data_IF_492349786200
#
_entry.id   IF_492349786200
#
_cell.length_a   1.000
_cell.length_b   1.000
_cell.length_c   1.000
_cell.angle_alpha   90.00
_cell.angle_beta   90.00
_cell.angle_gamma   90.00
#
_symmetry.space_group_name_H-M   'P 1'
#
loop_
_entity.id
_entity.type
_entity.pdbx_description
1 polymer ?
#
# COMPACT_ATOMS: atom_id res chain seq x y z
N UNK A 1 20.34 -1.55 6.73
CA UNK A 1 20.91 -1.94 8.41
C UNK A 1 22.52 -2.28 8.12
N UNK A 2 23.44 -1.63 9.14
CA UNK A 2 24.52 -1.73 8.73
C UNK A 2 24.26 -3.30 9.71
N UNK A 3 25.35 -4.51 9.84
CA UNK A 3 25.01 -5.52 10.75
C UNK A 3 26.18 -5.03 11.75
N UNK A 4 27.07 -3.97 11.57
CA UNK A 4 27.81 -3.41 12.28
C UNK A 4 27.09 -1.97 13.07
N UNK A 5 27.01 -2.26 14.24
CA UNK A 5 26.85 -1.05 14.98
C UNK A 5 28.07 -0.28 15.43
N UNK A 6 28.17 1.75 15.71
CA UNK A 6 28.70 1.53 16.28
C UNK A 6 29.67 1.19 17.12
N UNK A 7 29.25 0.68 18.23
CA UNK A 7 30.14 -0.30 18.98
C UNK A 7 31.14 -1.52 18.77
N UNK A 8 30.73 -2.02 17.54
CA UNK A 8 31.68 -2.59 16.34
C UNK A 8 32.90 -2.04 16.24
N UNK A 9 32.67 -1.02 16.24
CA UNK A 9 34.19 -0.02 15.92
C UNK A 9 34.48 0.87 17.00
N UNK A 10 33.84 0.70 18.15
CA UNK A 10 34.61 1.51 19.12
C UNK A 10 35.45 0.57 19.81
N UNK A 11 35.54 -1.05 19.94
CA UNK A 11 36.17 -1.94 20.17
C UNK A 11 37.50 -1.72 20.26
N UNK A 12 38.54 -2.36 20.67
CA UNK A 12 40.10 -2.46 21.04
C UNK A 12 40.48 -2.24 19.11
N UNK A 13 40.17 -2.31 18.28
CA UNK A 13 40.55 -2.48 17.03
C UNK A 13 40.89 -1.96 16.24
N UNK A 14 40.50 -0.46 16.52
CA UNK A 14 41.19 1.19 15.70
C UNK A 14 42.12 1.58 16.99
N UNK A 15 42.52 1.57 17.96
CA UNK A 15 43.13 1.51 18.56
C UNK A 15 44.79 1.41 18.48
N UNK A 16 44.83 0.00 17.86
CA UNK A 16 46.17 -0.70 17.56
C UNK A 16 46.91 -0.14 15.77
N UNK A 17 47.56 1.07 16.04
CA UNK A 17 48.75 1.37 15.40
C UNK A 17 50.08 0.76 15.26
N UNK A 18 49.95 -0.92 15.29
CA UNK A 18 51.17 -1.31 15.27
C UNK A 18 51.16 -3.19 15.00
N UNK A 19 52.29 -3.55 14.61
CA UNK A 19 52.73 -4.49 13.70
C UNK A 19 52.05 -5.88 14.37
N UNK A 20 50.99 -6.01 14.98
CA UNK A 20 50.56 -7.09 15.48
C UNK A 20 49.08 -7.34 15.37
N UNK A 21 49.13 -7.23 13.79
CA UNK A 21 47.31 -7.54 13.37
C UNK A 21 47.15 -9.12 13.25
N UNK A 22 46.12 -9.44 14.66
CA UNK A 22 45.45 -11.03 14.13
C UNK A 22 44.47 -10.63 12.96
N UNK A 23 44.38 -11.29 11.99
CA UNK A 23 43.43 -11.20 10.69
C UNK A 23 42.00 -11.59 11.37
N UNK A 24 41.67 -10.56 10.50
CA UNK A 24 40.07 -11.11 10.98
C UNK A 24 39.11 -11.86 10.84
N UNK A 25 38.42 -12.40 11.92
CA UNK A 25 37.60 -13.53 11.89
C UNK A 25 36.50 -13.01 11.81
N UNK A 26 35.58 -13.45 10.93
CA UNK A 26 34.08 -13.51 10.86
C UNK A 26 33.17 -14.01 11.86
N UNK A 27 33.11 -13.17 13.30
CA UNK A 27 32.03 -13.93 13.69
C UNK A 27 30.65 -13.86 13.46
N UNK A 28 29.50 -15.25 13.21
CA UNK A 28 28.63 -15.31 13.22
C UNK A 28 27.47 -14.50 14.17
N UNK A 29 27.08 -13.43 14.32
CA UNK A 29 25.83 -12.68 15.48
C UNK A 29 25.15 -13.76 15.64
N UNK A 30 25.00 -14.46 16.53
CA UNK A 30 24.10 -15.30 17.32
C UNK A 30 23.50 -14.35 18.51
N UNK A 31 22.07 -14.90 17.97
CA UNK A 31 21.00 -14.28 18.36
C UNK A 31 19.98 -14.81 19.75
N UNK A 32 19.58 -14.09 20.52
CA UNK A 32 18.69 -14.51 21.47
C UNK A 32 17.63 -15.17 21.22
N UNK A 33 16.77 -15.65 22.28
CA UNK A 33 15.31 -15.76 21.98
C UNK A 33 14.44 -14.73 21.63
N UNK A 34 14.89 -13.54 22.62
CA UNK A 34 14.42 -12.02 22.91
C UNK A 34 14.74 -11.20 21.65
N UNK A 35 15.56 -11.18 20.52
CA UNK A 35 15.78 -10.90 19.28
C UNK A 35 15.44 -11.30 18.16
N UNK A 36 14.80 -12.34 18.44
CA UNK A 36 14.10 -13.29 17.34
C UNK A 36 12.83 -12.76 16.71
N UNK A 37 12.33 -11.83 17.34
CA UNK A 37 11.41 -11.10 16.88
C UNK A 37 11.70 -10.24 15.75
N UNK A 38 12.55 -9.32 16.68
CA UNK A 38 13.03 -8.37 15.72
C UNK A 38 13.81 -8.63 14.17
N UNK A 39 14.90 -9.84 14.09
CA UNK A 39 14.76 -10.83 13.09
C UNK A 39 13.60 -11.10 12.66
N UNK A 40 12.75 -11.37 12.81
CA UNK A 40 11.53 -12.13 11.87
C UNK A 40 10.70 -10.74 11.15
N UNK A 41 10.81 -9.58 12.06
CA UNK A 41 10.22 -8.34 11.54
C UNK A 41 11.21 -7.89 10.16
N UNK A 42 12.36 -7.86 10.21
CA UNK A 42 13.49 -7.69 9.49
C UNK A 42 13.85 -8.46 8.11
N UNK A 43 13.07 -9.61 8.47
CA UNK A 43 13.16 -10.42 7.30
C UNK A 43 11.88 -10.22 6.49
N UNK A 44 12.42 -10.27 5.22
CA UNK A 44 11.20 -10.58 4.60
C UNK A 44 10.06 -11.86 4.73
N UNK A 45 8.91 -12.30 5.22
CA UNK A 45 8.21 -13.12 5.42
C UNK A 45 7.43 -13.28 4.67
N UNK A 46 7.16 -14.82 4.02
CA UNK A 46 6.16 -15.55 2.99
C UNK A 46 5.01 -14.99 3.41
N UNK A 47 4.66 -14.39 4.48
CA UNK A 47 3.04 -14.10 4.97
C UNK A 47 3.15 -12.60 4.17
N UNK A 48 4.35 -11.95 4.83
CA UNK A 48 3.80 -10.64 4.37
C UNK A 48 3.14 -10.41 2.67
N UNK A 49 4.07 -11.45 2.32
CA UNK A 49 3.52 -11.62 0.58
C UNK A 49 2.20 -11.75 0.48
N UNK A 50 1.55 -13.13 1.32
CA UNK A 50 0.60 -14.06 1.15
C UNK A 50 -0.51 -12.87 1.57
N UNK A 51 -0.23 -12.16 2.46
CA UNK A 51 -1.48 -10.79 3.17
C UNK A 51 -1.20 -9.68 1.67
N UNK A 52 -0.06 -9.44 1.65
CA UNK A 52 -0.71 -8.33 0.38
C UNK A 52 -1.64 -8.97 -1.01
N UNK A 53 -0.60 -9.79 -1.52
CA UNK A 53 -1.12 -10.79 -2.31
C UNK A 53 -3.04 -10.90 -2.45
N UNK A 54 -3.38 -11.28 -1.29
CA UNK A 54 -4.72 -11.47 0.14
C UNK A 54 -5.55 -10.22 -0.30
N UNK A 55 -5.19 -9.52 -0.54
CA UNK A 55 -5.44 -7.81 -0.11
C UNK A 55 -6.06 -7.60 -1.55
N UNK A 56 -5.11 -7.45 -2.55
CA UNK A 56 -5.16 -7.37 -3.88
C UNK A 56 -6.24 -8.34 -4.48
N UNK A 57 -6.37 -9.54 -4.46
CA UNK A 57 -7.30 -10.50 -4.64
C UNK A 57 -8.92 -10.06 -3.88
N UNK A 58 -8.87 -9.83 -2.95
CA UNK A 58 -10.20 -9.96 -2.28
C UNK A 58 -10.65 -8.13 -2.57
N UNK A 59 -9.66 -7.39 -3.59
CA UNK A 59 -10.40 -5.86 -4.02
C UNK A 59 -10.75 -6.58 -5.39
N UNK A 60 -9.79 -7.50 -6.38
CA UNK A 60 -10.14 -7.88 -7.78
C UNK A 60 -12.00 -8.56 -7.54
N UNK A 61 -11.90 -9.61 -6.72
CA UNK A 61 -13.08 -10.48 -6.08
C UNK A 61 -13.87 -9.78 -5.80
N UNK A 62 -14.05 -8.46 -4.99
CA UNK A 62 -15.45 -7.85 -4.38
C UNK A 62 -15.50 -6.85 -5.96
N UNK A 63 -14.85 -6.45 -6.54
CA UNK A 63 -15.39 -5.84 -8.05
C UNK A 63 -15.98 -6.77 -9.17
N UNK A 64 -15.61 -7.99 -9.23
CA UNK A 64 -15.75 -8.97 -10.09
C UNK A 64 -17.11 -9.24 -9.55
N UNK A 65 -17.37 -9.76 -8.58
CA UNK A 65 -18.94 -9.96 -7.79
C UNK A 65 -19.87 -8.72 -7.88
N UNK A 66 -19.51 -7.70 -7.93
CA UNK A 66 -20.57 -6.80 -7.94
C UNK A 66 -20.86 -6.62 -9.30
N UNK A 67 -19.92 -6.34 -10.21
CA UNK A 67 -19.92 -6.04 -11.88
C UNK A 67 -21.02 -7.08 -12.07
N UNK A 68 -20.90 -8.53 -11.59
CA UNK A 68 -21.36 -9.64 -12.36
C UNK A 68 -23.22 -9.24 -11.92
N UNK A 69 -23.14 -8.91 -10.64
CA UNK A 69 -25.02 -8.70 -9.93
C UNK A 69 -25.08 -7.84 -10.56
N UNK A 70 -24.64 -6.61 -11.06
CA UNK A 70 -25.20 -5.61 -12.03
C UNK A 70 -26.18 -5.72 -13.26
N UNK A 71 -24.85 -6.61 -14.20
CA UNK A 71 -24.72 -6.49 -15.60
C UNK A 71 -24.58 -7.84 -16.41
N UNK A 72 -24.28 -9.01 -15.18
CA UNK A 72 -24.60 -10.31 -16.15
C UNK A 72 -23.00 -10.88 -16.75
N UNK A 73 -22.95 -11.42 -17.18
CA UNK A 73 -21.54 -11.96 -18.02
C UNK A 73 -21.87 -12.33 -19.33
N UNK A 74 -22.66 -10.97 -19.70
CA UNK A 74 -22.40 -10.43 -21.66
C UNK A 74 -21.19 -9.20 -21.76
N UNK A 75 -20.34 -9.81 -23.39
CA UNK A 75 -19.20 -9.05 -23.60
C UNK A 75 -19.80 -7.50 -23.99
N UNK A 76 -20.53 -7.18 -24.62
CA UNK A 76 -21.00 -6.11 -24.74
C UNK A 76 -21.25 -4.75 -23.13
N UNK A 77 -21.40 -5.51 -22.18
CA UNK A 77 -21.99 -5.13 -20.84
C UNK A 77 -20.42 -4.07 -20.60
N UNK A 78 -19.22 -4.76 -20.70
CA UNK A 78 -18.07 -3.85 -20.87
C UNK A 78 -17.56 -2.94 -20.70
N UNK A 79 -17.52 -2.40 -22.62
CA UNK A 79 -17.68 -1.51 -23.08
C UNK A 79 -18.42 -0.35 -22.55
N UNK A 80 -20.01 -0.45 -22.12
CA UNK A 80 -21.23 -0.03 -22.07
C UNK A 80 -20.68 0.68 -20.14
N UNK A 81 -19.57 -0.84 -19.44
CA UNK A 81 -19.78 -0.70 -17.92
C UNK A 81 -18.62 0.83 -17.78
N UNK A 82 -17.45 1.12 -19.41
CA UNK A 82 -16.25 2.07 -18.76
C UNK A 82 -16.80 3.06 -19.12
N UNK A 83 -18.24 3.60 -19.88
CA UNK A 83 -18.46 4.61 -19.72
C UNK A 83 -19.82 5.15 -19.28
N UNK A 84 -19.90 4.25 -18.25
CA UNK A 84 -21.32 4.25 -17.61
C UNK A 84 -20.80 5.15 -16.31
N UNK A 85 -20.63 6.70 -15.89
CA UNK A 85 -20.12 7.94 -15.25
C UNK A 85 -21.16 8.32 -14.25
N UNK A 86 -21.96 7.79 -14.55
CA UNK A 86 -23.47 8.87 -14.47
C UNK A 86 -24.22 7.88 -12.73
N UNK A 87 -23.74 8.75 -12.00
CA UNK A 87 -24.09 9.30 -10.55
C UNK A 87 -25.57 9.72 -10.24
N UNK A 88 -26.68 8.47 -10.60
CA UNK A 88 -28.15 8.31 -10.27
C UNK A 88 -28.22 8.38 -8.43
N UNK A 89 -29.24 8.54 -8.37
CA UNK A 89 -29.66 8.46 -6.84
C UNK A 89 -29.94 6.97 -6.87
N UNK A 90 -30.96 6.69 -8.09
CA UNK A 90 -30.87 5.03 -7.83
C UNK A 90 -29.63 3.80 -7.65
N UNK A 91 -28.34 4.79 -8.00
CA UNK A 91 -27.04 4.05 -7.60
C UNK A 91 -26.49 3.99 -5.93
N UNK A 92 -27.31 4.58 -5.51
CA UNK A 92 -27.45 4.25 -3.85
C UNK A 92 -27.97 3.24 -3.43
N UNK A 93 -27.55 2.03 -3.77
CA UNK A 93 -28.03 0.91 -3.62
C UNK A 93 -28.05 0.18 -2.25
N UNK A 94 -26.98 0.39 -1.59
CA UNK A 94 -26.57 -0.35 -0.60
C UNK A 94 -26.58 -0.04 0.95
N UNK A 95 -27.21 -0.25 2.13
CA UNK A 95 -26.65 -0.12 3.31
C UNK A 95 -28.15 1.21 3.85
N UNK A 96 -29.19 1.20 2.92
CA UNK A 96 -30.15 2.25 3.24
C UNK A 96 -30.44 2.02 4.67
N UNK A 97 -30.63 0.96 5.18
CA UNK A 97 -31.12 0.33 6.72
C UNK A 97 -30.13 1.12 7.81
N UNK A 98 -28.82 0.90 7.31
CA UNK A 98 -27.60 1.22 8.06
C UNK A 98 -27.93 2.85 8.46
N UNK A 99 -26.96 3.21 10.08
CA UNK A 99 -26.78 4.62 10.38
C UNK A 99 -26.05 4.79 9.58
N UNK A 100 -25.44 6.25 9.29
CA UNK A 100 -24.85 7.09 8.49
C UNK A 100 -23.39 6.81 8.70
N UNK A 101 -23.47 6.99 10.52
CA UNK A 101 -21.59 6.72 10.69
C UNK A 101 -21.65 5.31 10.58
N UNK A 102 -22.17 4.34 10.34
CA UNK A 102 -21.72 2.83 9.50
C UNK A 102 -21.53 2.98 8.34
N UNK A 103 -22.05 3.68 7.58
CA UNK A 103 -21.79 3.97 6.14
C UNK A 103 -20.52 4.48 5.77
N UNK A 104 -20.74 5.79 6.35
CA UNK A 104 -19.06 6.55 6.32
C UNK A 104 -18.12 5.23 6.51
N UNK A 105 -17.87 4.59 7.88
CA UNK A 105 -16.89 3.69 7.94
C UNK A 105 -16.61 2.75 7.28
N UNK A 106 -17.54 1.69 6.87
CA UNK A 106 -18.04 0.89 5.51
C UNK A 106 -17.37 1.83 4.31
N UNK A 107 -17.32 2.83 4.32
CA UNK A 107 -17.15 3.37 2.64
C UNK A 107 -15.62 3.81 2.78
N UNK A 108 -14.83 3.77 4.33
CA UNK A 108 -13.50 4.25 4.04
C UNK A 108 -12.64 2.97 4.73
N UNK A 109 -13.36 1.54 5.08
CA UNK A 109 -12.35 0.50 5.38
C UNK A 109 -11.38 -0.07 4.21
N UNK A 110 -12.14 0.08 2.61
CA UNK A 110 -11.33 -0.26 1.09
C UNK A 110 -9.76 0.88 1.45
N UNK A 111 -10.03 1.88 2.10
CA UNK A 111 -8.90 2.90 1.61
C UNK A 111 -7.79 2.23 3.04
N UNK A 112 -8.77 2.09 3.85
CA UNK A 112 -7.86 1.75 5.48
C UNK A 112 -6.80 0.31 5.02
N UNK A 113 -7.52 -0.57 4.24
CA UNK A 113 -6.80 -1.85 3.87
C UNK A 113 -5.97 -1.61 2.42
N UNK A 114 -5.91 -0.43 1.93
CA UNK A 114 -4.92 0.23 0.58
C UNK A 114 -3.39 0.56 1.54
N UNK A 115 -4.04 1.48 2.49
CA UNK A 115 -2.91 2.03 3.11
C UNK A 115 -2.20 0.84 3.88
N UNK A 116 -2.76 -0.45 4.32
CA UNK A 116 -1.82 -1.30 4.66
C UNK A 116 -1.05 -2.32 3.73
N UNK A 117 -1.88 -2.35 2.95
CA UNK A 117 -1.19 -3.47 1.68
C UNK A 117 -0.34 -2.21 1.45
N UNK A 118 0.27 -1.15 1.43
CA UNK A 118 1.16 -0.56 0.31
C UNK A 118 2.11 0.01 1.77
N UNK A 119 1.89 -0.01 3.05
CA UNK A 119 2.99 -0.09 4.14
C UNK A 119 3.84 -1.50 3.89
N UNK A 120 3.25 -3.02 3.66
CA UNK A 120 3.82 -3.57 4.07
C UNK A 120 4.68 -3.89 2.57
N UNK A 121 3.80 -3.59 1.56
CA UNK A 121 4.59 -3.42 0.12
C UNK A 121 5.99 -2.46 0.26
N UNK A 122 5.67 -1.67 0.38
CA UNK A 122 7.20 -0.76 0.96
C UNK A 122 8.17 -1.23 1.57
N UNK A 123 7.45 -1.85 3.01
CA UNK A 123 8.40 -2.79 3.33
C UNK A 123 8.97 -3.67 3.00
N UNK A 124 8.76 -4.49 1.98
CA UNK A 124 9.42 -5.91 1.23
C UNK A 124 9.89 -5.12 0.31
N UNK A 125 9.76 -4.66 -0.86
CA UNK A 125 10.07 -3.75 -1.65
C UNK A 125 11.70 -3.04 -1.12
N UNK A 126 11.51 -2.39 -0.09
CA UNK A 126 12.15 -1.70 0.85
C UNK A 126 13.83 -3.22 1.40
N UNK A 127 13.22 -4.25 1.99
CA UNK A 127 13.86 -5.20 1.68
C UNK A 127 14.99 -6.03 0.79
N UNK A 128 13.92 -6.35 0.22
CA UNK A 128 14.64 -6.87 -1.39
C UNK A 128 15.80 -5.99 -1.93
N UNK A 129 15.21 -4.56 -2.24
CA UNK A 129 15.83 -3.75 -2.47
C UNK A 129 17.33 -3.42 -1.86
N UNK A 130 17.59 -3.96 -0.57
CA UNK A 130 18.26 -3.67 0.08
C UNK A 130 19.45 -4.92 0.45
N UNK A 131 18.93 -6.13 0.38
CA UNK A 131 19.27 -7.79 -0.12
C UNK A 131 20.10 -7.64 -1.61
N UNK A 132 19.34 -7.08 -2.31
CA UNK A 132 19.89 -7.12 -3.86
C UNK A 132 21.32 -6.17 -3.63
N UNK A 133 21.25 -5.11 -2.46
CA UNK A 133 22.61 -4.17 -2.81
C UNK A 133 23.91 -5.11 -1.94
N UNK A 134 23.14 -5.56 -0.55
CA UNK A 134 24.05 -6.52 -0.08
C UNK A 134 24.50 -7.67 -0.90
N UNK A 135 24.17 -8.65 -1.58
CA UNK A 135 24.10 -9.56 -2.34
C UNK A 135 25.82 -8.73 -3.24
N UNK A 136 25.30 -7.78 -3.81
CA UNK A 136 26.35 -7.01 -5.31
C UNK A 136 27.60 -6.96 -4.29
N UNK A 137 27.48 -6.44 -3.14
CA UNK A 137 29.29 -6.58 -2.39
C UNK A 137 29.44 -7.78 -2.14
N UNK A 138 28.85 -9.05 -2.78
CA UNK A 138 29.85 -9.95 -1.87
C UNK A 138 30.27 -10.67 -3.42
N UNK A 139 29.26 -10.93 -4.40
CA UNK A 139 29.20 -11.44 -5.34
C UNK A 139 29.79 -10.95 -6.68
N UNK A 140 29.63 -9.09 -6.73
CA UNK A 140 29.87 -8.59 -7.53
C UNK A 140 31.46 -8.69 -8.24
N UNK A 141 31.94 -8.39 -9.58
CA UNK A 141 32.87 -8.49 -10.14
C UNK A 141 34.23 -7.54 -9.88
N UNK A 142 33.54 -6.45 -9.50
CA UNK A 142 33.91 -5.13 -8.99
C UNK A 142 33.66 -4.69 -7.66
N UNK A 143 34.45 -4.08 -6.94
CA UNK A 143 34.08 -3.59 -5.44
C UNK A 143 33.18 -2.58 -5.21
N UNK A 144 31.81 -2.56 -5.11
CA UNK A 144 30.92 -1.38 -5.39
C UNK A 144 31.17 -0.92 -3.57
N UNK A 145 31.27 0.96 -3.92
CA UNK A 145 31.55 1.49 -2.62
C UNK A 145 30.75 1.39 -2.22
N UNK A 146 30.85 1.66 -0.73
CA UNK A 146 29.62 1.77 0.46
C UNK A 146 29.10 3.34 0.35
N UNK A 147 27.69 3.56 0.99
CA UNK A 147 27.04 4.25 1.18
C UNK A 147 27.21 4.98 2.32
N UNK A 148 27.35 6.04 2.53
CA UNK A 148 27.87 6.86 3.42
C UNK A 148 26.97 8.16 3.78
N UNK A 149 26.82 8.42 5.03
CA UNK A 149 25.79 10.19 5.15
C UNK A 149 27.07 11.00 4.78
N UNK A 150 28.24 10.95 5.02
CA UNK A 150 29.47 12.08 4.21
C UNK A 150 30.04 11.26 3.74
N UNK A 151 30.11 11.50 2.44
CA UNK A 151 30.75 10.65 1.31
C UNK A 151 32.07 11.51 1.51
N UNK A 152 32.78 10.47 0.86
CA UNK A 152 34.71 11.31 0.57
C UNK A 152 34.95 10.19 -0.58
N UNK A 153 35.67 11.02 -2.03
CA UNK A 153 36.11 10.29 -2.82
C UNK A 153 35.06 9.15 -3.46
N UNK A 154 35.45 8.19 -3.92
CA UNK A 154 34.45 7.06 -4.68
C UNK A 154 33.05 6.53 -3.85
N UNK A 155 33.20 6.81 -2.33
CA UNK A 155 32.04 6.43 -1.99
C UNK A 155 30.72 7.73 -2.15
N UNK A 156 29.48 6.79 -2.13
CA UNK A 156 27.84 7.32 -2.36
C UNK A 156 27.26 7.63 -1.06
N UNK A 157 26.29 8.55 -1.65
CA UNK A 157 25.63 9.36 0.02
C UNK A 157 24.77 8.22 -0.10
N UNK A 158 24.02 8.58 1.44
CA UNK A 158 22.75 7.41 1.68
C UNK A 158 21.85 7.80 1.11
N UNK A 159 20.61 7.32 -0.06
CA UNK A 159 19.24 7.92 0.03
C UNK A 159 18.15 8.71 0.89
N UNK A 160 17.76 9.37 0.29
CA UNK A 160 16.71 10.11 1.32
C UNK A 160 16.00 9.90 1.76
N UNK A 161 14.88 9.15 0.47
CA UNK A 161 14.18 7.56 0.95
C UNK A 161 14.74 6.55 1.31
N UNK A 162 14.53 5.87 2.23
CA UNK A 162 14.75 4.01 2.30
C UNK A 162 15.15 3.45 1.08
N UNK A 163 14.51 3.63 0.25
CA UNK A 163 14.27 3.21 -1.21
C UNK A 163 15.29 3.88 -2.86
N UNK A 164 15.63 3.17 -3.57
CA UNK A 164 15.83 3.44 -4.51
C UNK A 164 14.36 4.36 -5.36
N UNK A 165 14.74 5.21 -5.96
CA UNK A 165 13.58 5.96 -6.62
C UNK A 165 12.93 5.37 -7.71
N UNK A 166 13.47 4.51 -8.12
CA UNK A 166 13.46 3.47 -9.40
C UNK A 166 12.34 2.33 -8.86
N UNK A 167 11.90 1.84 -7.66
CA UNK A 167 11.01 1.37 -7.11
C UNK A 167 9.80 1.87 -6.29
N UNK A 168 10.45 2.97 -5.77
CA UNK A 168 9.42 3.93 -4.83
C UNK A 168 8.81 4.78 -5.88
N UNK A 169 8.94 5.71 -6.63
CA UNK A 169 7.77 6.51 -7.49
C UNK A 169 6.73 5.00 -7.95
N UNK A 170 7.19 4.08 -8.70
CA UNK A 170 5.82 3.24 -9.14
C UNK A 170 5.19 2.98 -8.57
N UNK A 171 5.49 2.41 -7.03
CA UNK A 171 5.22 1.91 -6.15
C UNK A 171 3.89 3.01 -5.30
N UNK A 172 4.41 4.28 -5.07
CA UNK A 172 3.74 5.56 -5.12
C UNK A 172 2.45 5.65 -5.58
N UNK A 173 2.69 5.80 -7.05
CA UNK A 173 1.94 6.29 -8.25
C UNK A 173 1.04 4.91 -8.24
N UNK A 174 1.07 3.54 -8.00
CA UNK A 174 0.39 3.05 -8.17
C UNK A 174 -0.86 2.94 -7.12
N UNK A 175 0.09 3.15 -5.61
CA UNK A 175 -0.90 3.17 -3.96
C UNK A 175 -1.95 4.61 -4.28
N UNK A 176 -1.63 5.53 -4.77
CA UNK A 176 -2.13 7.25 -5.15
C UNK A 176 -3.67 6.89 -6.12
N UNK A 177 -3.11 5.76 -7.54
CA UNK A 177 -4.20 5.68 -8.40
C UNK A 177 -4.79 4.46 -7.49
N UNK A 178 -4.34 3.51 -6.73
CA UNK A 178 -5.53 2.41 -5.92
C UNK A 178 -6.63 3.22 -5.33
N UNK A 179 -6.07 4.33 -4.41
CA UNK A 179 -6.92 5.44 -3.42
C UNK A 179 -7.61 5.95 -3.97
N UNK A 180 -7.15 6.54 -5.43
CA UNK A 180 -8.34 7.52 -6.29
C UNK A 180 -9.00 6.64 -6.71
N UNK A 181 -8.77 5.51 -7.35
CA UNK A 181 -10.22 4.43 -7.95
C UNK A 181 -10.55 4.15 -7.47
N UNK A 182 -10.37 3.45 -5.84
CA UNK A 182 -11.08 3.16 -4.49
C UNK A 182 -12.03 4.27 -4.23
N UNK A 183 -12.05 5.40 -3.90
CA UNK A 183 -12.69 6.70 -3.51
C UNK A 183 -13.98 6.83 -4.57
N UNK A 184 -13.71 6.40 -6.13
CA UNK A 184 -14.91 6.31 -6.98
C UNK A 184 -15.68 4.98 -7.04
N UNK A 185 -14.75 4.08 -7.35
CA UNK A 185 -15.31 2.62 -7.00
C UNK A 185 -16.79 2.41 -5.45
N UNK A 186 -16.43 3.43 -5.13
CA UNK A 186 -17.39 3.06 -3.55
C UNK A 186 -17.10 4.39 -2.63
N UNK A 187 -18.05 4.62 -2.20
CA UNK A 187 -18.55 6.46 -2.03
C UNK A 187 -19.72 6.25 -1.12
N UNK A 188 -19.52 7.04 -0.26
CA UNK A 188 -20.73 7.49 0.72
C UNK A 188 -21.47 8.58 0.11
N UNK A 189 -22.80 8.78 0.31
CA UNK A 189 -23.58 9.70 -0.34
C UNK A 189 -24.63 9.80 0.52
N UNK A 190 -25.33 11.14 1.31
CA UNK A 190 -26.51 11.54 1.96
C UNK A 190 -27.61 12.50 0.73
N UNK A 191 -28.71 12.28 0.10
CA UNK A 191 -29.37 13.15 -0.76
C UNK A 191 -30.73 13.39 0.51
N UNK A 192 -30.60 14.46 1.22
CA UNK A 192 -31.78 15.54 1.39
C UNK A 192 -32.78 16.04 0.09
N UNK A 193 -33.83 15.56 0.35
CA UNK A 193 -34.82 16.67 -0.63
C UNK A 193 -35.48 18.14 0.21
N UNK A 194 -35.46 18.67 -0.24
CA UNK A 194 -36.21 19.50 -0.10
C UNK A 194 -37.27 19.90 -0.53
N UNK A 195 -38.71 20.15 0.24
CA UNK A 195 -40.12 20.27 -0.36
C UNK A 195 -40.26 21.87 0.06
N UNK A 196 -40.27 23.04 -1.46
CA UNK A 196 -40.29 24.25 -1.69
C UNK A 196 -41.25 25.12 -0.90
N UNK A 197 -42.45 24.16 -0.59
CA UNK A 197 -43.66 24.96 0.24
C UNK A 197 -44.20 23.70 1.63
N UNK A 198 -44.26 24.19 3.07
CA UNK A 198 -45.02 23.51 4.00
C UNK A 198 -44.57 23.44 5.33
N UNK A 199 -43.74 24.86 5.18
CA UNK A 199 -43.26 24.91 6.98
C UNK A 199 -43.96 25.82 7.15
N UNK A 200 -44.57 26.00 8.47
CA UNK A 200 -45.84 26.83 8.98
C UNK A 200 -44.42 28.25 9.40
N UNK A 201 -43.40 28.08 9.11
CA UNK A 201 -42.45 29.31 9.33
C UNK A 201 -41.80 29.43 8.29
N UNK A 202 -41.95 29.33 6.47
CA UNK A 202 -40.85 29.81 5.66
C UNK A 202 -40.35 28.74 5.46
N UNK A 203 -39.31 27.78 6.81
CA UNK A 203 -38.37 27.00 6.28
C UNK A 203 -38.98 26.28 5.25
N UNK A 204 -37.70 25.61 4.88
CA UNK A 204 -37.23 24.07 3.44
C UNK A 204 -37.63 22.69 4.29
N UNK A 205 -38.86 22.46 4.09
CA UNK A 205 -38.86 20.49 4.81
C UNK A 205 -38.03 19.76 4.38
N UNK A 206 -37.72 19.11 5.11
CA UNK A 206 -37.11 17.78 4.26
C UNK A 206 -38.64 16.69 4.27
N UNK A 207 -38.05 16.71 2.85
CA UNK A 207 -39.53 15.96 2.40
C UNK A 207 -38.80 14.46 2.10
N UNK A 208 -37.42 13.91 1.78
CA UNK A 208 -37.02 12.69 1.37
C UNK A 208 -35.19 12.92 2.46
N UNK A 209 -34.77 11.65 3.21
CA UNK A 209 -33.44 11.97 3.52
C UNK A 209 -32.80 10.29 3.13
N UNK A 210 -32.45 10.23 2.03
CA UNK A 210 -31.51 8.92 1.62
C UNK A 210 -30.33 9.08 2.01
N UNK A 211 -29.51 7.94 2.90
CA UNK A 211 -28.18 8.35 3.04
C UNK A 211 -27.99 6.34 2.32
N UNK A 212 -26.83 6.13 1.69
CA UNK A 212 -26.55 5.19 1.70
C UNK A 212 -25.10 4.96 0.33
N UNK A 213 -24.66 3.39 0.09
CA UNK A 213 -23.34 3.67 -0.31
C UNK A 213 -23.34 3.66 -1.64
N UNK A 214 -22.78 4.78 -3.14
CA UNK A 214 -22.86 4.38 -3.84
C UNK A 214 -21.65 3.65 -5.06
N UNK A 215 -21.90 3.19 -5.56
CA UNK A 215 -20.59 2.40 -6.25
C UNK A 215 -20.39 2.71 -7.74
N UNK A 216 -19.52 3.08 -8.43
CA UNK A 216 -18.96 3.53 -9.77
C UNK A 216 -18.52 2.25 -10.63
N UNK A 217 -19.27 1.39 -12.01
CA UNK A 217 -19.05 0.14 -11.90
C UNK A 217 -17.47 0.69 -12.98
N UNK A 218 -17.49 1.82 -14.01
CA UNK A 218 -16.43 2.08 -14.43
C UNK A 218 -14.60 2.21 -13.44
N UNK A 219 -15.07 2.76 -12.41
CA UNK A 219 -13.91 2.61 -11.22
C UNK A 219 -13.90 1.39 -10.96
N UNK A 220 -14.44 0.22 -10.45
CA UNK A 220 -15.07 -1.27 -10.15
C UNK A 220 -13.55 -1.73 -11.08
N UNK A 221 -14.50 -1.66 -12.39
CA UNK A 221 -13.34 -2.16 -13.60
C UNK A 221 -11.66 -1.90 -13.49
N UNK A 222 -11.57 -0.63 -13.58
CA UNK A 222 -10.72 0.20 -13.73
C UNK A 222 -9.30 -0.31 -12.02
N UNK A 223 -10.00 -0.32 -11.04
CA UNK A 223 -9.40 -0.98 -9.59
C UNK A 223 -8.92 -2.43 -10.34
N UNK A 224 -10.19 -3.35 -10.59
CA UNK A 224 -9.66 -4.66 -10.77
C UNK A 224 -8.57 -4.79 -11.64
N UNK A 225 -8.59 -3.69 -13.00
CA UNK A 225 -7.65 -4.01 -13.85
C UNK A 225 -6.12 -3.43 -13.35
N UNK A 226 -5.99 -2.76 -12.51
CA UNK A 226 -4.72 -2.23 -11.98
C UNK A 226 -4.56 -3.29 -11.15
N UNK A 227 -5.48 -3.72 -10.00
CA UNK A 227 -5.08 -4.37 -9.44
C UNK A 227 -4.59 -5.95 -9.37
N UNK A 228 -5.09 -6.67 -10.37
CA UNK A 228 -4.13 -7.89 -11.52
C UNK A 228 -3.11 -7.79 -11.41
N UNK A 229 -2.68 -6.48 -12.29
CA UNK A 229 -1.41 -6.11 -12.97
C UNK A 229 -0.45 -5.77 -11.92
N UNK A 230 -1.07 -5.69 -10.60
CA UNK A 230 0.13 -5.97 -9.22
C UNK A 230 0.19 -7.11 -8.68
N UNK A 231 -0.71 -8.12 -9.04
CA UNK A 231 -0.33 -9.53 -8.34
C UNK A 231 0.36 -10.06 -9.49
N UNK A 232 0.75 -9.77 -10.74
CA UNK A 232 1.17 -10.91 -11.64
C UNK A 232 2.74 -10.07 -11.68
#
# INVERSE_FOLDING_TARGET
MCLFTEKDFHGDYFRSTGDTRKPWVAKAKTYSKKDYWARNFSSSSELEWFISITIYFFFTLGASVKIMLTHGLTPSSLLTLAHSTTLSPQSLTMGRTLPTTALAIIANTPQLLLSLAYLLSNRLVTALALSREWSAYATGPAHKPLRTTHPRGQQRSTYWLQIPYRFALPLLAASALLHYLTSQALFFAEIRVFANMGGEDGRPVVAADVAGLGSSNAAMLALAVCATGLIV
#
